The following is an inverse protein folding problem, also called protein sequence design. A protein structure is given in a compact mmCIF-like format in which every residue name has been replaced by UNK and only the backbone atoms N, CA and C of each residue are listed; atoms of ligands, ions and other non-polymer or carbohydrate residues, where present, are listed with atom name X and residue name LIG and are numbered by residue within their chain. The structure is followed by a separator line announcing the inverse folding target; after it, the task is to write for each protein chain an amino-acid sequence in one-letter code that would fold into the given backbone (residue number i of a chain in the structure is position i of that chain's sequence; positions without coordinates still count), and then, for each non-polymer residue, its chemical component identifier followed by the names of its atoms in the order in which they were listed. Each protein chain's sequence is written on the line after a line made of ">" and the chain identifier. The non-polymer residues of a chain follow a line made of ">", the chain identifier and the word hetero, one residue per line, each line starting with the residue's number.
data_IF_189405499838
#
_entry.id   IF_189405499838
#
_cell.length_a   1.000
_cell.length_b   1.000
_cell.length_c   1.000
_cell.angle_alpha   90.00
_cell.angle_beta   90.00
_cell.angle_gamma   90.00
#
_symmetry.space_group_name_H-M   'P 1'
#
loop_
_entity.id
_entity.type
_entity.pdbx_description
1 polymer ?
#
# COMPACT_ATOMS: atom_id res chain seq x y z
N UNK A 1 -7.45 2.28 32.77
CA UNK A 1 -8.01 1.59 31.60
C UNK A 1 -7.96 2.01 30.44
N UNK A 2 -6.92 0.83 29.66
CA UNK A 2 -6.45 1.17 28.13
C UNK A 2 -7.57 1.43 27.27
N UNK A 3 -7.40 2.48 26.37
CA UNK A 3 -7.94 2.51 25.63
C UNK A 3 -7.69 2.70 23.65
N UNK A 4 -8.70 2.06 23.10
CA UNK A 4 -8.25 1.74 21.55
C UNK A 4 -7.99 2.56 20.56
N UNK A 5 -8.76 3.93 21.41
CA UNK A 5 -7.88 5.35 20.26
C UNK A 5 -6.62 5.59 20.48
N UNK A 6 -6.33 4.95 21.43
CA UNK A 6 -5.11 5.21 21.71
C UNK A 6 -3.95 4.86 21.03
N UNK A 7 -4.22 4.60 19.32
CA UNK A 7 -2.99 4.05 18.92
C UNK A 7 -1.97 4.85 17.96
N UNK A 8 -1.20 4.46 17.65
CA UNK A 8 -0.05 5.42 16.69
C UNK A 8 1.04 4.28 15.85
N UNK A 9 1.21 4.65 14.77
CA UNK A 9 1.93 3.81 13.60
C UNK A 9 3.31 4.40 13.53
N UNK A 10 4.68 4.26 13.81
CA UNK A 10 5.65 4.33 13.58
C UNK A 10 6.80 3.66 12.34
N UNK A 11 7.07 4.12 11.72
CA UNK A 11 7.32 3.15 10.24
C UNK A 11 9.42 3.74 9.93
N UNK A 12 10.33 2.75 9.59
CA UNK A 12 11.51 3.17 9.24
C UNK A 12 12.07 2.30 8.02
N UNK A 13 12.92 2.45 7.47
CA UNK A 13 12.58 1.61 5.94
C UNK A 13 14.18 1.84 6.43
N UNK A 14 14.96 0.61 5.66
CA UNK A 14 16.00 0.35 5.46
C UNK A 14 16.93 0.85 4.80
N UNK A 15 17.72 1.40 4.71
CA UNK A 15 18.28 2.47 3.58
C UNK A 15 19.05 1.62 2.94
N UNK A 16 19.70 0.61 3.00
CA UNK A 16 20.63 -0.43 2.21
C UNK A 16 21.75 -1.22 2.89
N UNK A 17 22.01 -0.15 4.19
CA UNK A 17 23.34 -0.30 4.78
C UNK A 17 23.20 -0.90 5.44
N UNK A 18 22.01 -1.20 6.06
CA UNK A 18 21.49 -2.21 7.26
C UNK A 18 21.58 -3.82 6.91
N UNK A 19 21.83 -4.77 8.02
CA UNK A 19 21.41 -5.75 7.82
C UNK A 19 19.72 -6.13 7.34
N UNK A 20 19.13 -7.24 7.01
CA UNK A 20 18.29 -7.26 6.68
C UNK A 20 17.00 -7.82 8.42
N UNK A 21 15.98 -7.05 8.71
CA UNK A 21 15.21 -7.99 9.94
C UNK A 21 16.17 -7.39 11.14
N UNK A 22 16.37 -5.92 11.36
CA UNK A 22 17.11 -5.28 12.61
C UNK A 22 16.06 -4.06 12.63
N UNK A 23 16.15 -4.06 14.06
CA UNK A 23 15.20 -3.18 14.72
C UNK A 23 15.78 -1.64 14.51
N UNK A 24 15.25 -1.24 13.25
CA UNK A 24 15.62 0.06 12.80
C UNK A 24 15.64 1.14 13.40
N UNK A 25 14.39 1.32 14.09
CA UNK A 25 13.78 2.23 14.89
C UNK A 25 14.21 2.48 16.42
N UNK A 26 15.01 0.88 16.71
CA UNK A 26 15.53 1.08 17.98
C UNK A 26 17.32 1.53 17.93
N UNK A 27 17.78 1.39 16.47
CA UNK A 27 18.86 1.24 16.33
C UNK A 27 19.73 3.07 15.67
N UNK A 28 18.34 3.42 14.98
CA UNK A 28 18.30 4.87 14.32
C UNK A 28 17.77 5.93 14.90
N UNK A 29 16.95 5.60 15.51
CA UNK A 29 16.26 6.82 16.56
C UNK A 29 14.81 6.81 16.04
N UNK A 30 13.98 8.07 16.21
CA UNK A 30 12.42 7.77 16.14
C UNK A 30 12.07 7.75 15.00
N UNK A 31 10.84 6.70 14.85
CA UNK A 31 10.56 6.07 13.34
C UNK A 31 9.45 7.82 12.90
N UNK A 32 9.58 7.45 11.59
CA UNK A 32 8.26 8.41 11.32
C UNK A 32 6.82 8.23 11.58
N UNK A 33 6.46 9.29 11.73
CA UNK A 33 4.87 8.63 12.14
C UNK A 33 3.37 8.96 11.25
N UNK A 34 3.27 7.83 11.04
CA UNK A 34 2.07 7.75 9.81
C UNK A 34 0.70 7.98 10.28
N UNK A 35 -0.17 8.84 9.65
CA UNK A 35 -1.35 9.62 9.84
C UNK A 35 -2.25 8.24 9.16
N UNK A 36 -2.58 7.70 10.18
CA UNK A 36 -3.59 6.45 9.54
C UNK A 36 -5.02 6.56 9.93
N UNK A 37 -5.88 6.06 9.12
CA UNK A 37 -7.29 5.71 9.26
C UNK A 37 -7.85 4.18 9.41
N UNK A 38 -8.34 4.12 10.18
CA UNK A 38 -8.72 2.11 10.46
C UNK A 38 -7.65 1.32 11.01
N UNK A 39 -6.49 1.76 11.30
CA UNK A 39 -5.62 1.08 11.61
C UNK A 39 -5.80 -0.20 12.66
N UNK A 40 -5.56 -1.20 12.34
CA UNK A 40 -5.32 -2.35 12.76
C UNK A 40 -4.47 -3.04 13.18
N UNK A 41 -4.21 -4.18 14.12
CA UNK A 41 -2.99 -5.20 14.48
C UNK A 41 -3.15 -6.45 14.37
N UNK A 42 -2.58 -7.77 13.74
CA UNK A 42 -3.02 -8.43 14.37
C UNK A 42 -1.53 -9.32 14.41
N UNK A 43 -1.37 -9.50 16.03
CA UNK A 43 -0.44 -9.07 16.84
C UNK A 43 0.39 -10.41 17.07
N UNK A 44 -0.01 -11.37 16.57
CA UNK A 44 0.24 -12.79 16.39
C UNK A 44 0.05 -13.76 15.80
N UNK A 45 0.59 -13.94 14.52
CA UNK A 45 0.13 -14.69 13.48
C UNK A 45 1.59 -15.75 13.17
N UNK A 46 0.65 -17.18 12.81
CA UNK A 46 1.63 -18.27 12.72
C UNK A 46 0.76 -19.71 12.60
N UNK A 47 1.45 -20.56 13.06
CA UNK A 47 0.70 -21.87 13.32
C UNK A 47 0.88 -22.80 14.54
N UNK A 48 0.15 -23.53 14.99
CA UNK A 48 -0.44 -24.21 15.90
C UNK A 48 0.32 -25.51 15.83
N UNK A 49 1.75 -25.98 16.19
CA UNK A 49 2.24 -27.49 15.91
C UNK A 49 2.08 -27.97 17.31
N UNK A 50 0.91 -29.05 17.24
CA UNK A 50 0.64 -30.07 18.25
C UNK A 50 1.67 -31.02 18.72
N UNK A 51 1.80 -31.07 19.71
CA UNK A 51 2.76 -31.97 20.49
C UNK A 51 1.81 -33.32 20.79
N UNK A 52 2.03 -34.52 19.71
CA UNK A 52 1.14 -35.52 20.03
C UNK A 52 2.19 -36.92 21.15
N UNK A 53 1.91 -36.10 22.28
CA UNK A 53 2.61 -36.60 22.96
C UNK A 53 1.92 -37.92 23.74
N UNK A 54 2.96 -39.40 23.85
CA UNK A 54 2.16 -40.42 24.39
C UNK A 54 2.24 -40.68 26.25
N UNK A 55 1.51 -39.61 26.70
CA UNK A 55 1.31 -39.74 28.04
C UNK A 55 0.37 -40.24 28.91
N UNK A 56 -0.14 -41.60 28.11
CA UNK A 56 -1.38 -42.47 28.66
C UNK A 56 -2.65 -41.94 29.45
N UNK A 57 -2.81 -40.42 28.79
CA UNK A 57 -3.97 -39.59 28.75
C UNK A 57 -4.78 -39.36 27.70
N UNK A 58 -6.23 -39.40 28.10
CA UNK A 58 -6.76 -38.87 26.42
C UNK A 58 -7.00 -37.62 26.88
N UNK A 59 -7.53 -36.44 25.67
CA UNK A 59 -7.62 -35.12 25.81
C UNK A 59 -6.72 -34.50 24.87
N UNK A 60 -6.46 -33.07 24.80
CA UNK A 60 -5.40 -32.24 24.43
C UNK A 60 -4.02 -32.46 24.55
N UNK A 61 -3.31 -32.14 23.73
CA UNK A 61 -2.04 -32.27 23.88
C UNK A 61 -1.38 -30.41 23.88
N UNK A 62 -0.32 -30.64 24.77
CA UNK A 62 0.25 -29.33 24.38
C UNK A 62 0.40 -28.85 23.03
N UNK A 63 0.52 -27.49 22.95
CA UNK A 63 0.77 -27.35 21.18
C UNK A 63 2.29 -26.15 21.58
N UNK A 64 2.99 -26.01 20.29
CA UNK A 64 3.89 -24.88 20.07
C UNK A 64 3.51 -23.96 19.03
N UNK A 65 3.56 -22.92 18.98
CA UNK A 65 3.44 -21.60 18.23
C UNK A 65 5.01 -21.33 17.51
N UNK A 66 4.78 -22.34 16.34
CA UNK A 66 5.81 -21.87 15.18
C UNK A 66 5.34 -20.84 13.66
N UNK A 67 6.51 -20.19 13.47
CA UNK A 67 6.02 -19.10 12.35
C UNK A 67 5.77 -18.02 12.43
N UNK A 68 5.99 -17.40 13.76
CA UNK A 68 5.46 -16.27 14.13
C UNK A 68 5.80 -14.81 13.31
N UNK A 69 4.71 -14.23 13.35
CA UNK A 69 4.65 -13.34 12.24
C UNK A 69 3.82 -12.27 12.91
N UNK A 70 3.23 -9.98 12.19
CA UNK A 70 2.71 -9.95 12.43
C UNK A 70 2.15 -8.69 11.33
N UNK A 71 0.55 -9.15 11.69
CA UNK A 71 0.33 -8.14 10.46
C UNK A 71 -0.13 -6.67 11.24
N UNK A 72 -0.25 -5.48 10.28
CA UNK A 72 -0.47 -4.31 10.39
C UNK A 72 -1.43 -3.96 9.41
N UNK A 73 -2.68 -3.44 9.57
CA UNK A 73 -3.70 -3.02 8.16
C UNK A 73 -4.28 -1.35 8.66
N UNK A 74 -4.35 -0.82 7.77
CA UNK A 74 -4.88 0.73 7.61
C UNK A 74 -4.93 1.72 6.35
N UNK A 75 -5.52 2.60 6.83
CA UNK A 75 -5.47 3.52 5.62
C UNK A 75 -5.09 4.68 5.53
N UNK A 76 -4.05 5.39 4.47
CA UNK A 76 -3.37 7.24 4.89
C UNK A 76 -4.16 7.54 3.52
N UNK A 77 -4.23 9.17 4.11
CA UNK A 77 -4.69 10.25 2.80
C UNK A 77 -3.55 10.24 1.72
N UNK A 78 -3.33 9.88 0.30
CA UNK A 78 -3.02 10.26 -0.62
C UNK A 78 -2.72 11.64 -1.04
N UNK A 79 -1.52 12.31 -0.58
CA UNK A 79 -1.69 13.69 -0.94
C UNK A 79 0.12 14.21 -1.64
N UNK A 80 0.50 14.48 -2.20
CA UNK A 80 2.13 15.30 -2.51
C UNK A 80 2.28 15.64 -0.98
N UNK A 81 3.71 15.56 -0.58
CA UNK A 81 4.83 16.10 0.56
C UNK A 81 4.92 17.52 0.57
N UNK A 82 3.72 18.74 0.09
CA UNK A 82 4.28 19.72 0.14
C UNK A 82 5.15 20.53 -0.71
N UNK A 83 6.50 19.97 -1.32
CA UNK A 83 7.24 20.53 -1.87
C UNK A 83 7.52 19.04 -2.74
N UNK A 84 7.95 19.75 -3.94
CA UNK A 84 8.38 18.92 -4.90
C UNK A 84 9.45 17.83 -5.15
N UNK A 85 10.63 18.16 -4.01
CA UNK A 85 11.26 17.47 -4.13
C UNK A 85 11.56 16.50 -2.64
N UNK A 86 10.69 16.63 -1.91
CA UNK A 86 10.22 16.06 -1.07
C UNK A 86 9.59 14.92 -0.93
N UNK A 87 10.01 13.57 -0.38
CA UNK A 87 9.14 12.45 -0.56
C UNK A 87 7.81 12.56 0.15
N UNK A 88 6.98 11.92 -0.06
CA UNK A 88 6.10 11.61 0.65
C UNK A 88 5.71 11.71 1.96
N UNK A 89 4.93 11.50 2.58
CA UNK A 89 5.08 10.93 4.45
C UNK A 89 4.48 9.51 4.24
N UNK A 90 3.86 9.08 3.53
CA UNK A 90 3.62 7.48 3.10
C UNK A 90 5.02 7.13 2.50
N UNK A 91 5.96 7.39 2.02
CA UNK A 91 6.75 6.79 1.31
C UNK A 91 7.30 4.83 1.79
N UNK A 92 7.03 5.28 3.72
CA UNK A 92 7.93 3.63 3.78
C UNK A 92 7.08 2.69 3.92
N UNK A 93 5.65 3.07 3.03
CA UNK A 93 4.67 2.10 2.75
C UNK A 93 4.83 1.45 1.37
N UNK A 94 4.83 2.61 0.63
CA UNK A 94 5.28 2.48 -0.30
C UNK A 94 6.71 1.71 -0.98
N UNK A 95 7.63 1.95 0.29
CA UNK A 95 8.99 0.96 -0.24
C UNK A 95 8.34 0.06 0.73
N UNK A 96 8.50 -0.38 1.19
CA UNK A 96 8.22 -2.01 2.04
C UNK A 96 7.38 -3.07 0.87
N UNK A 97 6.35 -2.37 0.78
CA UNK A 97 5.44 -2.39 -1.22
C UNK A 97 5.93 -2.68 -2.05
N UNK A 98 7.59 -2.64 -2.43
CA UNK A 98 8.42 -3.19 -3.48
C UNK A 98 8.47 -1.92 -4.32
N UNK A 99 8.40 -0.68 -4.23
CA UNK A 99 8.81 0.13 -4.88
C UNK A 99 9.90 1.36 -3.90
N UNK A 100 10.68 1.92 -5.65
CA UNK A 100 12.46 2.40 -4.46
C UNK A 100 11.36 3.87 -4.95
N UNK A 101 11.91 4.54 -3.95
CA UNK A 101 12.18 6.19 -4.17
C UNK A 101 13.06 6.88 -4.82
N UNK A 102 13.21 7.79 -6.29
CA UNK A 102 14.13 8.46 -6.63
C UNK A 102 13.85 10.07 -6.34
N UNK A 103 14.67 10.57 -5.26
CA UNK A 103 14.50 12.32 -5.65
C UNK A 103 15.14 12.71 -6.72
N UNK A 104 14.44 12.97 -7.97
CA UNK A 104 14.63 13.76 -9.62
C UNK A 104 14.98 15.10 -9.33
N UNK A 105 15.09 15.89 -10.39
CA UNK A 105 15.37 17.44 -10.44
C UNK A 105 14.03 18.10 -10.54
N UNK A 106 13.05 17.51 -10.36
CA UNK A 106 11.68 18.12 -10.17
C UNK A 106 10.65 17.74 -9.71
N UNK A 107 10.66 16.07 -9.12
CA UNK A 107 9.60 15.27 -8.58
C UNK A 107 10.64 14.53 -7.80
N UNK A 108 9.78 13.27 -7.06
CA UNK A 108 10.28 12.05 -6.43
C UNK A 108 9.19 11.34 -6.93
N UNK A 109 9.83 10.35 -7.88
CA UNK A 109 9.57 9.11 -8.50
C UNK A 109 9.69 7.84 -7.34
N UNK A 110 8.48 6.98 -7.42
CA UNK A 110 8.16 5.15 -6.84
C UNK A 110 8.18 4.60 -7.98
N UNK A 111 9.39 3.93 -8.17
CA UNK A 111 9.23 2.42 -9.30
C UNK A 111 9.18 1.21 -8.82
N UNK A 112 8.29 0.27 -9.27
CA UNK A 112 8.90 -1.14 -8.68
C UNK A 112 10.65 -1.58 -9.09
N UNK A 113 10.10 -2.06 -7.97
CA UNK A 113 12.22 -2.65 -7.51
C UNK A 113 12.06 -4.42 -8.75
N UNK A 114 12.64 -5.07 -9.21
CA UNK A 114 12.43 -5.68 -10.21
C UNK A 114 13.54 -6.73 -10.24
N UNK A 115 14.60 -6.73 -9.27
CA UNK A 115 15.94 -6.96 -9.24
C UNK A 115 16.32 -7.93 -7.67
N UNK A 116 15.15 -7.67 -7.30
CA UNK A 116 15.19 -8.75 -5.47
C UNK A 116 16.01 -7.65 -4.43
N UNK A 117 15.93 -6.23 -4.59
CA UNK A 117 16.85 -5.39 -4.23
C UNK A 117 15.11 -4.60 -3.29
N UNK A 118 14.15 -4.92 -2.98
CA UNK A 118 12.94 -4.47 -2.45
C UNK A 118 13.61 -4.04 -1.06
N UNK A 119 13.41 -3.11 -0.32
CA UNK A 119 13.54 -2.70 0.84
C UNK A 119 12.77 -3.27 2.08
N UNK A 120 13.38 -3.35 3.24
CA UNK A 120 12.18 -4.04 4.44
C UNK A 120 12.07 -2.56 4.98
N UNK A 121 11.92 -2.72 6.01
CA UNK A 121 11.39 -1.95 7.35
C UNK A 121 11.25 -2.62 8.54
N UNK A 122 11.05 -1.09 10.02
CA UNK A 122 10.68 -1.37 11.14
C UNK A 122 9.31 -0.68 11.45
N UNK A 123 8.15 -1.15 11.72
CA UNK A 123 7.23 -0.93 12.05
C UNK A 123 6.39 -0.69 13.58
N UNK A 124 6.62 0.13 14.39
CA UNK A 124 6.28 0.50 15.54
C UNK A 124 4.75 0.69 15.72
N UNK A 125 3.82 -0.53 16.39
CA UNK A 125 2.26 -0.05 16.06
C UNK A 125 2.11 0.49 17.81
N UNK A 126 1.89 1.08 18.20
CA UNK A 126 1.38 1.46 19.72
C UNK A 126 -0.25 1.20 19.68
N UNK A 127 -0.52 0.44 21.16
CA UNK A 127 -1.66 0.04 21.66
C UNK A 127 -1.79 0.75 23.08
N UNK A 128 -2.08 2.18 23.86
CA UNK A 128 -2.26 2.51 24.91
C UNK A 128 -1.23 2.27 26.34
N UNK A 129 0.19 2.08 25.69
CA UNK A 129 0.90 1.16 27.02
C UNK A 129 1.59 -1.07 26.39
N UNK A 130 1.60 -1.15 25.12
CA UNK A 130 2.13 -2.15 24.49
C UNK A 130 2.50 -1.35 23.26
N UNK A 131 3.77 -1.65 22.79
CA UNK A 131 4.15 -1.34 21.35
C UNK A 131 4.54 -2.95 20.88
N UNK A 132 3.78 -3.14 19.93
CA UNK A 132 4.50 -4.26 18.53
C UNK A 132 5.22 -3.92 17.99
N UNK A 133 6.29 -5.21 17.74
CA UNK A 133 7.21 -4.25 17.01
C UNK A 133 7.42 -5.40 15.82
N UNK A 134 7.45 -5.01 14.09
CA UNK A 134 7.74 -5.44 12.91
C UNK A 134 8.93 -5.14 12.47
N UNK A 135 9.73 -6.44 12.45
CA UNK A 135 10.86 -6.00 12.02
C UNK A 135 10.89 -7.11 10.40
N UNK A 136 11.93 -6.05 9.45
CA UNK A 136 11.79 -7.16 8.14
C UNK A 136 10.59 -6.93 7.33
N UNK A 137 10.12 -6.08 7.67
CA UNK A 137 8.42 -5.70 7.15
C UNK A 137 8.57 -5.65 5.80
N UNK A 138 7.78 -6.72 4.88
CA UNK A 138 7.12 -6.01 3.47
C UNK A 138 5.74 -5.88 3.83
N UNK A 139 5.02 -5.26 2.71
CA UNK A 139 3.61 -4.89 2.62
C UNK A 139 2.84 -5.14 0.98
N UNK A 140 1.88 -5.06 0.98
CA UNK A 140 0.90 -4.62 -0.06
C UNK A 140 0.31 -3.30 -0.22
N UNK A 141 -0.27 -2.63 -1.05
CA UNK A 141 -0.81 -1.37 -0.61
C UNK A 141 -1.84 -1.26 -1.99
N UNK A 142 -3.18 -0.75 -2.04
CA UNK A 142 -3.67 -0.18 -2.71
C UNK A 142 -4.34 0.88 -2.90
N UNK A 143 -5.29 1.79 -4.23
CA UNK A 143 -5.22 3.38 -4.21
C UNK A 143 -6.61 3.55 -4.30
N UNK A 144 -7.40 4.09 -3.76
CA UNK A 144 -8.93 4.58 -4.39
C UNK A 144 -8.87 6.03 -4.21
N UNK A 145 -9.51 6.51 -5.66
CA UNK A 145 -9.66 8.00 -6.07
C UNK A 145 -11.05 7.93 -6.58
N UNK A 146 -12.00 8.01 -5.63
CA UNK A 146 -13.74 8.69 -6.24
C UNK A 146 -14.02 9.97 -5.80
N UNK A 147 -14.98 10.36 -7.15
CA UNK A 147 -15.18 11.76 -6.71
C UNK A 147 -16.30 11.83 -5.60
N UNK A 148 -15.93 13.47 -5.15
CA UNK A 148 -17.04 13.09 -3.79
C UNK A 148 -15.90 12.76 -2.39
N UNK A 149 -14.86 12.31 -2.23
CA UNK A 149 -14.19 11.59 -1.17
C UNK A 149 -12.78 11.90 -1.48
N UNK A 150 -12.17 11.69 -0.03
CA UNK A 150 -10.36 12.24 -0.51
C UNK A 150 -10.04 10.74 -0.77
N UNK A 151 -8.78 11.05 -1.93
CA UNK A 151 -7.77 10.00 -2.10
C UNK A 151 -6.97 9.35 -0.89
N UNK A 152 -7.45 7.88 -1.04
CA UNK A 152 -6.81 6.76 0.03
C UNK A 152 -5.93 6.02 -0.47
N UNK A 153 -4.65 5.81 0.40
CA UNK A 153 -4.11 4.43 -0.27
C UNK A 153 -3.98 3.19 1.44
N UNK A 154 -5.10 2.41 0.76
CA UNK A 154 -4.65 0.81 2.01
C UNK A 154 -3.63 0.73 1.54
N UNK A 155 -3.71 0.11 2.74
CA UNK A 155 -1.79 -1.24 3.47
C UNK A 155 -2.36 -2.33 4.25
N UNK A 156 -1.52 -3.10 3.55
CA UNK A 156 -1.38 -4.60 4.94
C UNK A 156 0.41 -4.49 4.84
N UNK A 157 1.04 -4.83 6.07
CA UNK A 157 2.05 -4.74 6.08
C UNK A 157 2.20 -6.34 6.85
N UNK A 158 3.16 -7.42 6.55
CA UNK A 158 3.63 -8.65 7.22
C UNK A 158 5.10 -8.36 7.65
N UNK A 159 5.78 -8.44 9.18
CA UNK A 159 6.74 -8.21 9.62
C UNK A 159 6.86 -9.31 10.68
N UNK A 160 8.50 -9.64 10.67
CA UNK A 160 8.39 -10.72 11.98
C UNK A 160 8.28 -10.31 12.85
N UNK A 161 8.21 -11.63 13.95
CA UNK A 161 7.57 -11.21 15.15
C UNK A 161 9.09 -10.64 16.02
N UNK A 162 9.25 -8.86 16.15
CA UNK A 162 9.95 -8.07 17.38
C UNK A 162 10.05 -8.47 18.33
N UNK A 163 8.72 -8.72 19.12
CA UNK A 163 8.06 -8.90 20.63
C UNK A 163 7.09 -7.75 20.89
N UNK A 164 6.80 -8.02 22.22
CA UNK A 164 5.51 -6.70 22.20
C UNK A 164 6.17 -6.72 23.72
N UNK A 165 6.61 -4.87 23.49
CA UNK A 165 6.92 -4.34 24.95
C UNK A 165 6.05 -3.10 25.98
N UNK A 166 6.16 -3.01 26.72
CA UNK A 166 5.31 -2.09 27.42
C UNK A 166 6.21 -0.53 27.50
N UNK A 167 5.52 0.66 27.29
CA UNK A 167 6.01 1.95 26.56
C UNK A 167 5.03 2.82 26.75
N UNK A 168 5.45 3.99 26.24
CA UNK A 168 4.13 5.21 26.60
C UNK A 168 3.95 5.42 24.96
N UNK A 169 3.16 6.42 24.39
CA UNK A 169 2.96 7.05 23.05
C UNK A 169 3.57 8.11 23.21
N UNK A 170 4.58 7.68 21.80
CA UNK A 170 5.48 8.86 21.55
C UNK A 170 4.39 10.17 21.21
N UNK A 171 4.74 11.34 21.15
CA UNK A 171 4.61 12.64 20.76
C UNK A 171 4.59 12.96 19.38
N UNK A 172 3.51 12.25 18.39
CA UNK A 172 3.85 12.52 17.13
C UNK A 172 4.07 13.62 16.37
N UNK A 173 5.04 13.79 15.41
CA UNK A 173 5.08 15.36 14.10
C UNK A 173 4.35 14.47 12.91
N UNK A 174 3.19 15.04 12.73
CA UNK A 174 2.71 14.98 11.39
C UNK A 174 2.52 16.38 10.70
N UNK A 175 3.71 17.34 10.92
CA UNK A 175 4.09 18.00 9.77
C UNK A 175 4.41 18.16 8.94
N UNK A 176 4.84 16.95 8.18
CA UNK A 176 5.05 16.19 6.87
C UNK A 176 3.52 16.09 6.20
N UNK A 177 2.20 15.67 7.30
CA UNK A 177 1.43 15.00 6.20
C UNK A 177 0.45 16.29 6.05
N UNK A 178 0.21 16.37 4.68
CA UNK A 178 -0.84 17.87 4.02
C UNK A 178 -1.97 17.43 4.01
N UNK A 179 -3.23 18.22 4.02
CA UNK A 179 -5.11 18.25 4.08
C UNK A 179 -4.69 17.79 2.46
N UNK A 180 -5.26 16.56 2.36
CA UNK A 180 -5.51 15.94 1.00
C UNK A 180 -6.91 17.50 0.12
N UNK A 181 -6.39 16.93 -0.82
CA UNK A 181 -8.04 17.69 -1.47
C UNK A 181 -8.65 16.89 -2.35
N UNK A 182 -10.08 17.15 -2.04
CA UNK A 182 -11.31 15.92 -2.78
C UNK A 182 -10.96 15.61 -4.06
N UNK A 183 -11.44 14.26 -4.51
CA UNK A 183 -11.42 13.73 -5.79
C UNK A 183 -12.65 14.66 -6.63
N UNK A 184 -12.14 14.80 -7.83
CA UNK A 184 -12.95 16.18 -8.60
C UNK A 184 -12.30 16.65 -9.67
N UNK A 185 -13.35 17.39 -10.52
CA UNK A 185 -12.87 17.97 -11.98
C UNK A 185 -11.72 18.80 -11.44
N UNK A 186 -12.18 19.45 -10.34
CA UNK A 186 -10.60 20.84 -10.00
C UNK A 186 -9.59 20.29 -9.79
N UNK A 187 -9.63 18.96 -9.62
CA UNK A 187 -8.36 18.44 -8.78
C UNK A 187 -7.64 16.89 -9.83
N UNK A 188 -8.28 16.69 -10.30
CA UNK A 188 -8.14 14.94 -10.95
C UNK A 188 -8.01 14.93 -12.07
N UNK A 189 -7.75 14.51 -13.01
CA UNK A 189 -7.27 14.57 -14.57
C UNK A 189 -7.25 12.58 -14.19
N UNK A 190 -7.82 11.91 -15.41
CA UNK A 190 -7.92 10.74 -15.64
C UNK A 190 -7.61 10.37 -16.87
N UNK A 191 -6.50 9.95 -17.86
CA UNK A 191 -6.58 9.61 -19.01
C UNK A 191 -6.82 7.87 -19.11
N UNK A 192 -6.87 7.68 -20.77
CA UNK A 192 -6.47 6.09 -21.32
C UNK A 192 -6.05 6.85 -22.32
N UNK A 193 -5.17 6.23 -23.49
CA UNK A 193 -4.14 6.32 -24.59
C UNK A 193 -3.95 8.06 -24.48
N UNK A 194 -3.68 8.83 -23.77
CA UNK A 194 -3.67 9.99 -23.74
C UNK A 194 -4.49 10.82 -24.09
N UNK A 195 -5.94 10.09 -23.70
CA UNK A 195 -7.50 11.01 -24.20
C UNK A 195 -7.86 10.90 -22.39
N UNK A 196 -8.36 12.35 -22.24
CA UNK A 196 -9.11 12.47 -21.08
C UNK A 196 -10.20 11.97 -20.64
N UNK A 197 -11.14 11.24 -19.80
CA UNK A 197 -12.07 10.69 -19.75
C UNK A 197 -12.53 11.47 -18.33
N UNK A 198 -14.47 10.92 -18.01
CA UNK A 198 -14.73 11.90 -17.00
C UNK A 198 -15.04 10.46 -16.26
N UNK A 199 -13.92 10.68 -15.15
CA UNK A 199 -13.47 9.47 -14.45
C UNK A 199 -14.69 9.57 -13.00
N UNK A 200 -15.23 8.32 -12.70
CA UNK A 200 -16.63 8.64 -11.48
C UNK A 200 -15.11 8.03 -10.41
N UNK A 201 -14.56 7.24 -10.85
CA UNK A 201 -13.93 5.84 -9.39
C UNK A 201 -13.03 5.16 -10.21
N UNK A 202 -12.02 5.29 -9.05
CA UNK A 202 -10.77 4.46 -9.79
C UNK A 202 -9.97 3.90 -8.62
N UNK A 203 -9.75 2.47 -8.87
CA UNK A 203 -8.97 1.31 -7.80
C UNK A 203 -8.09 0.95 -8.40
N UNK A 204 -7.34 0.72 -7.36
CA UNK A 204 -6.01 -0.28 -8.14
C UNK A 204 -5.49 -1.08 -6.52
N UNK A 205 -5.32 -2.46 -6.52
CA UNK A 205 -4.59 -2.51 -5.98
C UNK A 205 -3.23 -3.79 -6.56
N UNK A 206 -2.12 -3.44 -5.74
CA UNK A 206 -0.87 -4.29 -6.03
C UNK A 206 -1.03 -5.84 -6.39
N UNK A 207 -1.41 -5.81 -5.18
CA UNK A 207 -1.64 -7.56 -5.10
C UNK A 207 -0.43 -8.44 -4.61
N UNK A 208 0.67 -8.01 -3.81
CA UNK A 208 1.57 -8.33 -3.69
C UNK A 208 1.67 -9.55 -2.95
N UNK A 209 2.45 -10.53 -3.61
CA UNK A 209 2.43 -12.02 -2.60
C UNK A 209 3.21 -12.00 -1.83
N UNK A 210 3.19 -11.38 -0.30
CA UNK A 210 4.08 -11.40 0.88
C UNK A 210 3.90 -13.09 1.73
N UNK A 211 4.74 -13.49 1.71
CA UNK A 211 5.51 -14.60 2.81
C UNK A 211 6.40 -14.84 3.80
N UNK A 212 5.87 -15.54 4.57
CA UNK A 212 6.64 -15.45 5.71
C UNK A 212 7.59 -16.92 5.31
N UNK A 213 8.65 -17.11 5.41
CA UNK A 213 9.73 -18.42 5.00
C UNK A 213 10.53 -18.56 6.29
N UNK A 214 10.71 -19.76 7.04
CA UNK A 214 11.75 -19.86 7.91
C UNK A 214 12.62 -21.28 7.42
N UNK A 215 13.99 -21.12 7.31
CA UNK A 215 14.79 -22.44 6.97
C UNK A 215 15.55 -22.58 8.64
N UNK A 216 16.62 -23.53 8.19
CA UNK A 216 17.78 -23.19 9.34
C UNK A 216 18.67 -22.89 9.25
N UNK A 217 19.08 -21.39 8.28
CA UNK A 217 19.94 -20.39 8.54
C UNK A 217 19.41 -18.61 8.81
N UNK A 218 18.08 -18.91 8.23
CA UNK A 218 17.31 -17.69 8.14
C UNK A 218 15.79 -17.29 8.35
N UNK A 219 15.22 -16.76 9.15
CA UNK A 219 13.66 -16.37 9.12
C UNK A 219 13.43 -14.97 7.90
N UNK A 220 12.87 -14.94 7.31
CA UNK A 220 12.54 -13.80 6.26
C UNK A 220 11.06 -13.20 5.82
N UNK A 221 10.28 -12.27 5.63
CA UNK A 221 9.29 -12.60 4.58
C UNK A 221 10.11 -11.40 3.90
N UNK A 222 9.07 -12.41 2.36
CA UNK A 222 9.75 -12.23 1.08
C UNK A 222 8.01 -11.92 0.59
N UNK A 223 8.45 -10.91 -0.84
CA UNK A 223 7.77 -10.46 -1.55
C UNK A 223 8.14 -11.01 -2.64
N UNK A 224 7.26 -11.83 -2.59
CA UNK A 224 7.31 -13.02 -4.12
C UNK A 224 6.82 -12.99 -5.48
N UNK A 225 5.72 -12.38 -5.44
CA UNK A 225 5.79 -11.94 -6.91
C UNK A 225 4.28 -10.85 -6.78
N UNK A 226 3.38 -10.28 -7.66
CA UNK A 226 2.55 -9.43 -7.82
C UNK A 226 1.99 -9.15 -8.84
N UNK A 227 0.49 -9.31 -8.69
CA UNK A 227 -0.32 -8.95 -9.90
C UNK A 227 -1.23 -7.89 -10.02
N UNK A 228 -0.94 -6.80 -10.19
CA UNK A 228 -1.24 -5.47 -10.14
C UNK A 228 -3.12 -5.19 -10.70
N UNK A 229 -4.03 -5.00 -10.34
CA UNK A 229 -4.97 -4.79 -11.24
C UNK A 229 -6.45 -3.58 -10.55
N UNK A 230 -7.34 -3.85 -11.56
CA UNK A 230 -8.46 -2.28 -10.74
C UNK A 230 -9.08 -2.23 -11.46
N UNK A 231 -9.93 -0.92 -11.33
CA UNK A 231 -11.24 -1.05 -11.78
C UNK A 231 -11.09 0.29 -11.86
N UNK A 232 -12.04 1.17 -12.66
CA UNK A 232 -12.32 2.30 -13.67
C UNK A 232 -13.85 2.39 -13.57
N UNK A 233 -14.68 3.52 -13.40
CA UNK A 233 -15.36 3.91 -13.78
C UNK A 233 -15.70 5.35 -14.36
N UNK A 234 -16.04 5.16 -15.63
CA UNK A 234 -15.93 6.35 -16.15
C UNK A 234 -17.62 6.70 -16.85
N UNK A 235 -17.79 7.87 -17.34
CA UNK A 235 -19.26 8.16 -17.83
C UNK A 235 -19.15 8.16 -19.39
N UNK A 236 -19.69 7.23 -20.22
CA UNK A 236 -19.79 6.64 -21.58
C UNK A 236 -19.56 7.58 -22.23
N UNK A 237 -18.48 7.69 -23.00
CA UNK A 237 -18.60 8.61 -23.81
C UNK A 237 -19.21 7.86 -25.41
N UNK A 238 -19.75 8.72 -26.38
CA UNK A 238 -20.00 7.62 -27.57
C UNK A 238 -19.20 6.65 -28.18
N UNK A 239 -19.52 5.68 -28.52
CA UNK A 239 -19.18 4.06 -28.94
C UNK A 239 -18.35 4.57 -29.70
N UNK A 240 -17.99 5.51 -30.87
CA UNK A 240 -17.33 5.75 -31.47
C UNK A 240 -16.59 6.37 -31.40
N UNK A 241 -16.00 6.88 -30.21
CA UNK A 241 -14.56 8.13 -29.55
C UNK A 241 -14.10 6.59 -29.23
N UNK A 242 -15.00 5.91 -28.27
CA UNK A 242 -14.33 4.71 -27.61
C UNK A 242 -15.30 3.53 -27.34
N UNK A 243 -14.54 2.16 -27.99
CA UNK A 243 -15.28 1.24 -27.97
C UNK A 243 -14.75 0.14 -26.78
N UNK A 244 -14.85 0.18 -26.04
CA UNK A 244 -13.88 -0.34 -24.50
C UNK A 244 -14.02 -2.37 -24.86
N UNK A 245 -15.14 -2.43 -25.34
CA UNK A 245 -15.78 -3.80 -26.07
C UNK A 245 -14.85 -4.27 -27.07
N UNK A 246 -14.73 -3.42 -28.11
CA UNK A 246 -13.61 -4.08 -29.09
C UNK A 246 -12.29 -4.02 -28.40
N UNK A 247 -11.39 -3.01 -27.71
CA UNK A 247 -10.42 -3.17 -26.89
C UNK A 247 -10.22 -3.92 -26.40
N UNK A 248 -11.72 -4.71 -25.45
CA UNK A 248 -11.03 -5.99 -24.65
C UNK A 248 -11.20 -6.96 -25.34
N UNK A 249 -11.82 -7.15 -26.89
CA UNK A 249 -11.77 -8.45 -27.27
C UNK A 249 -10.82 -8.67 -28.07
N UNK A 250 -10.34 -7.54 -28.81
CA UNK A 250 -9.04 -7.63 -29.55
C UNK A 250 -7.74 -7.64 -28.62
N UNK A 251 -7.98 -7.77 -27.38
CA UNK A 251 -6.96 -7.70 -26.08
C UNK A 251 -5.65 -6.71 -26.47
N UNK A 252 -6.00 -5.44 -26.58
CA UNK A 252 -5.04 -4.23 -26.70
C UNK A 252 -5.10 -4.02 -25.40
N UNK A 253 -3.99 -3.33 -25.78
CA UNK A 253 -3.57 -2.49 -24.36
C UNK A 253 -3.55 -0.94 -24.63
N UNK A 254 -3.49 -0.43 -23.41
CA UNK A 254 -3.38 1.21 -23.19
C UNK A 254 -2.60 1.47 -22.07
N UNK A 255 -2.23 2.92 -22.44
CA UNK A 255 -1.60 3.73 -21.65
C UNK A 255 -2.64 4.28 -20.67
N UNK A 256 -2.38 4.49 -19.31
CA UNK A 256 -2.96 5.21 -18.11
C UNK A 256 -2.35 5.79 -17.27
N UNK A 257 -3.28 7.08 -17.14
CA UNK A 257 -2.47 7.84 -15.91
C UNK A 257 -4.05 8.75 -14.99
N UNK A 258 -3.50 9.05 -14.08
CA UNK A 258 -4.31 9.64 -12.79
C UNK A 258 -3.53 10.62 -12.02
N UNK A 259 -4.03 12.21 -12.50
CA UNK A 259 -3.20 12.93 -11.93
C UNK A 259 -3.82 13.59 -10.83
N UNK A 260 -3.96 13.58 -9.17
CA UNK A 260 -4.59 14.45 -8.54
C UNK A 260 -3.71 15.32 -7.50
N UNK A 261 -4.20 16.94 -7.11
CA UNK A 261 -3.87 17.49 -6.27
C UNK A 261 -3.58 19.00 -6.75
N UNK A 262 -3.11 19.80 -6.13
CA UNK A 262 -3.28 21.08 -5.68
C UNK A 262 -2.31 21.68 -6.37
N UNK A 263 -1.54 21.65 -7.24
CA UNK A 263 -0.11 22.01 -7.83
C UNK A 263 0.98 21.62 -7.19
N UNK A 264 1.77 22.28 -7.41
CA UNK A 264 3.94 21.84 -7.16
C UNK A 264 3.66 21.32 -5.85
N UNK A 265 4.31 20.56 -5.34
CA UNK A 265 4.50 19.61 -4.48
C UNK A 265 3.38 18.87 -3.44
N UNK A 266 1.98 19.33 -3.99
CA UNK A 266 0.98 18.64 -3.49
C UNK A 266 0.14 17.85 -4.93
N UNK A 267 1.04 17.55 -6.27
CA UNK A 267 0.43 16.68 -7.31
C UNK A 267 1.13 14.93 -6.78
N UNK A 268 -0.01 14.31 -7.11
CA UNK A 268 0.29 12.99 -6.88
C UNK A 268 -0.27 12.12 -8.35
N UNK A 269 0.45 11.87 -8.81
CA UNK A 269 0.40 11.04 -9.97
C UNK A 269 0.75 9.21 -10.41
N UNK A 270 -0.35 8.73 -10.96
CA UNK A 270 0.12 7.04 -11.09
C UNK A 270 0.04 7.07 -12.38
N UNK A 271 1.06 6.36 -13.03
CA UNK A 271 1.04 6.14 -14.52
C UNK A 271 1.32 4.47 -15.15
N UNK A 272 0.94 4.16 -16.31
CA UNK A 272 1.38 2.92 -16.35
C UNK A 272 1.73 2.83 -18.09
N UNK A 273 2.47 2.64 -18.58
CA UNK A 273 1.93 2.64 -19.96
C UNK A 273 1.64 1.26 -21.29
N UNK A 274 1.32 0.18 -20.17
CA UNK A 274 0.23 -0.93 -20.10
C UNK A 274 -0.45 -1.35 -19.05
N UNK A 275 -1.59 -1.32 -19.51
CA UNK A 275 -2.90 -1.92 -19.02
C UNK A 275 -3.67 -2.40 -19.72
N UNK A 276 -4.44 -4.46 -19.83
CA UNK A 276 -5.00 -4.20 -20.31
C UNK A 276 -6.43 -4.67 -19.54
N UNK A 277 -7.61 -4.01 -20.55
CA UNK A 277 -9.12 -4.24 -19.74
C UNK A 277 -9.50 -5.99 -19.70
N UNK A 278 -10.28 -6.04 -18.88
CA UNK A 278 -11.19 -7.32 -19.05
C UNK A 278 -12.23 -7.41 -18.95
N UNK A 279 -13.40 -7.26 -18.85
CA UNK A 279 -14.94 -7.86 -19.38
C UNK A 279 -15.28 -6.27 -18.94
N UNK A 280 -15.50 -5.14 -19.87
CA UNK A 280 -16.42 -4.09 -19.42
C UNK A 280 -17.50 -4.56 -19.17
N UNK A 281 -18.30 -3.54 -18.79
CA UNK A 281 -19.68 -3.68 -18.08
C UNK A 281 -20.75 -2.33 -18.29
N UNK A 282 -21.45 -2.46 -18.74
CA UNK A 282 -22.68 -1.09 -18.39
C UNK A 282 -22.80 -0.85 -16.98
N UNK A 283 -22.77 0.67 -16.50
CA UNK A 283 -23.53 0.92 -15.37
C UNK A 283 -24.05 1.87 -15.04
N UNK A 284 -25.14 2.06 -13.88
CA UNK A 284 -25.83 3.34 -14.03
C UNK A 284 -25.29 4.55 -12.97
N UNK A 285 -25.28 5.71 -13.17
CA UNK A 285 -25.13 6.49 -11.95
C UNK A 285 -25.56 7.90 -12.54
N UNK A 286 -26.65 8.13 -11.42
CA UNK A 286 -27.71 9.06 -11.87
C UNK A 286 -28.37 9.77 -13.30
N UNK A 287 -28.85 8.40 -14.03
CA UNK A 287 -29.66 7.98 -15.02
C UNK A 287 -28.47 8.72 -16.48
N UNK A 288 -27.17 8.68 -16.34
CA UNK A 288 -26.20 8.43 -17.54
C UNK A 288 -25.74 7.09 -17.42
N UNK A 289 -25.26 6.48 -18.53
CA UNK A 289 -24.52 5.39 -18.38
C UNK A 289 -23.49 5.68 -18.37
N UNK A 290 -23.00 4.56 -17.33
CA UNK A 290 -21.43 4.63 -17.58
C UNK A 290 -20.67 3.36 -17.89
N UNK A 291 -19.21 3.08 -18.14
CA UNK A 291 -18.31 1.92 -18.21
C UNK A 291 -18.08 1.69 -16.84
N UNK A 292 -17.78 0.44 -16.73
CA UNK A 292 -17.26 -0.08 -15.87
C UNK A 292 -16.23 -0.91 -16.47
N UNK A 293 -14.90 -0.90 -16.05
CA UNK A 293 -13.50 -1.20 -17.02
C UNK A 293 -12.40 -1.63 -15.70
N UNK A 294 -12.46 -2.94 -15.14
CA UNK A 294 -12.06 -4.38 -14.90
C UNK A 294 -10.91 -3.86 -16.03
N UNK A 295 -9.15 -3.83 -15.13
CA UNK A 295 -7.85 -3.58 -15.94
C UNK A 295 -7.04 -4.58 -15.09
N UNK A 296 -5.77 -5.07 -15.54
CA UNK A 296 -5.02 -5.33 -15.26
C UNK A 296 -3.45 -4.88 -15.67
N UNK A 297 -2.51 -4.54 -15.17
CA UNK A 297 -1.68 -3.97 -15.11
C UNK A 297 -0.25 -4.96 -16.27
N UNK A 298 -0.15 -4.68 -16.89
CA UNK A 298 1.39 -5.21 -18.19
C UNK A 298 2.74 -5.05 -17.67
N UNK A 299 2.84 -3.98 -17.34
CA UNK A 299 4.19 -3.05 -16.98
C UNK A 299 3.51 -2.03 -15.83
N UNK A 300 4.98 -2.45 -15.18
CA UNK A 300 5.26 -2.04 -13.86
C UNK A 300 4.54 -0.44 -13.76
N UNK A 301 3.75 0.16 -12.46
CA UNK A 301 3.28 1.24 -12.12
C UNK A 301 4.07 2.60 -11.73
N UNK A 302 4.38 2.91 -12.67
CA UNK A 302 4.95 4.44 -11.67
C UNK A 302 3.92 5.05 -10.95
N UNK A 303 4.55 5.91 -9.52
CA UNK A 303 4.09 7.12 -8.99
C UNK A 303 4.69 8.00 -8.39
N UNK A 304 4.42 9.39 -9.14
CA UNK A 304 5.05 10.11 -9.06
C UNK A 304 4.89 11.21 -8.18
N UNK A 305 5.11 12.12 -7.29
CA UNK A 305 4.97 13.22 -5.67
C UNK A 305 5.46 14.29 -6.80
N UNK A 306 4.90 15.48 -7.27
CA UNK A 306 5.28 16.59 -7.90
C UNK A 306 4.78 17.72 -7.29
#
# INVERSE_FOLDING_TARGET
>A
MRRTKKKLLLAMVNDGNQDYGIDLIDANGPGLPIQTTGLEVTPLEGEELERELDNGKNGNKPMLLVGMHVKISGNVELTGAGAALTPAAYAPIMQVAGFKETVGASQVDYARVTDNSEPDGSFYFFQDGAIHKLLGARGTMGTSLKVGELPTMSFEITGLYGGVVSGALPSPDFSAWQTPEKVGHDKTVFKLDDVEYKMYEFEHSENNEIAYDENTVEERIYLTDWKPDGQIIIEAPELADFDPFAIARDNATLAMSISHGGGEGKTIELSTAQIQLGKPTYSDREGKVCYTLPFRVLEDVALVTK
#
